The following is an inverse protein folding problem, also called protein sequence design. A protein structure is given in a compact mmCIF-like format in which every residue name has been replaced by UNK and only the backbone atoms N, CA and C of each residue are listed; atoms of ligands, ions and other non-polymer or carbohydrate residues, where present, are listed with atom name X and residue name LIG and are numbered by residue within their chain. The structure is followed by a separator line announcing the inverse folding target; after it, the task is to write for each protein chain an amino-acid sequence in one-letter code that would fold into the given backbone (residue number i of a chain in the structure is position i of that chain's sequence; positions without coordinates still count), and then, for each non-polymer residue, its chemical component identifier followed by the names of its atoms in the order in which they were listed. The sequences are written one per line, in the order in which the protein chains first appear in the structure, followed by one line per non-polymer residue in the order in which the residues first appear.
data_IF_440421351491
#
_entry.id   IF_440421351491
#
_cell.length_a   1.000
_cell.length_b   1.000
_cell.length_c   1.000
_cell.angle_alpha   90.00
_cell.angle_beta   90.00
_cell.angle_gamma   90.00
#
_symmetry.space_group_name_H-M   'P 1'
#
loop_
_entity.id
_entity.type
_entity.pdbx_description
1 polymer ?
#
# COMPACT_ATOMS: atom_id res chain seq x y z
N UNK A 1 11.12 -5.08 -17.39
CA UNK A 1 11.44 -3.57 -16.37
C UNK A 1 12.86 -3.67 -16.09
N UNK A 2 13.54 -2.31 -15.98
CA UNK A 2 14.85 -2.14 -15.17
C UNK A 2 14.72 -1.61 -13.98
N UNK A 3 14.78 -2.59 -12.67
CA UNK A 3 14.72 -1.77 -11.57
C UNK A 3 15.23 -0.83 -10.76
N UNK A 4 16.08 -0.03 -11.50
CA UNK A 4 16.68 1.15 -11.11
C UNK A 4 15.57 2.62 -11.56
N UNK A 5 15.06 2.24 -12.86
CA UNK A 5 13.97 3.10 -13.17
C UNK A 5 12.76 3.28 -12.92
N UNK A 6 12.24 1.77 -11.82
CA UNK A 6 11.52 1.77 -11.04
C UNK A 6 11.05 1.66 -9.67
N UNK A 7 12.45 1.67 -9.26
CA UNK A 7 13.12 2.67 -7.96
C UNK A 7 13.10 4.17 -7.68
N UNK A 8 13.22 5.20 -8.65
CA UNK A 8 13.30 6.14 -9.84
C UNK A 8 11.80 6.70 -9.68
N UNK A 9 11.15 6.02 -10.50
CA UNK A 9 9.67 6.28 -10.64
C UNK A 9 8.98 5.80 -9.31
N UNK A 10 8.94 5.08 -8.48
CA UNK A 10 8.63 5.16 -7.21
C UNK A 10 8.77 6.10 -5.95
N UNK A 11 10.19 6.55 -6.36
CA UNK A 11 10.79 7.87 -5.26
C UNK A 11 9.71 9.00 -5.54
N UNK A 12 9.84 9.00 -6.80
CA UNK A 12 9.06 10.33 -7.33
C UNK A 12 7.84 10.74 -6.86
N UNK A 13 7.23 9.64 -7.16
CA UNK A 13 5.57 9.23 -6.81
C UNK A 13 5.42 9.49 -5.22
N UNK A 14 6.45 9.21 -4.69
CA UNK A 14 6.56 9.38 -2.99
C UNK A 14 6.70 10.64 -2.77
N UNK A 15 7.80 11.53 -3.12
CA UNK A 15 8.29 12.57 -3.29
C UNK A 15 6.93 13.70 -3.76
N UNK A 16 6.50 13.56 -4.78
CA UNK A 16 5.64 14.52 -5.54
C UNK A 16 4.32 14.34 -5.10
N UNK A 17 3.29 12.89 -4.28
CA UNK A 17 2.39 12.92 -4.57
C UNK A 17 1.90 12.54 -2.52
N UNK A 18 2.47 10.76 -2.48
CA UNK A 18 2.20 10.34 -1.57
C UNK A 18 2.47 10.85 0.00
N UNK A 19 3.82 11.96 0.20
CA UNK A 19 4.39 12.57 1.43
C UNK A 19 3.95 14.11 1.31
N UNK A 20 3.19 14.07 0.41
CA UNK A 20 2.98 16.07 0.42
C UNK A 20 1.36 15.94 0.64
N UNK A 21 1.04 16.68 1.80
CA UNK A 21 -0.28 17.50 2.20
C UNK A 21 -1.32 18.18 0.98
N UNK A 22 -2.57 17.95 0.92
CA UNK A 22 -3.45 18.06 -0.20
C UNK A 22 -4.40 18.41 1.01
N UNK A 23 -5.30 19.68 0.02
CA UNK A 23 -6.09 20.41 0.85
C UNK A 23 -7.62 19.65 0.80
N UNK A 24 -7.79 18.70 -0.51
CA UNK A 24 -8.85 17.89 -0.79
C UNK A 24 -9.38 16.91 0.41
N UNK A 25 -7.68 16.48 1.20
CA UNK A 25 -6.94 15.59 2.46
C UNK A 25 -7.36 15.98 3.56
N UNK A 26 -8.01 17.23 4.17
CA UNK A 26 -7.77 17.90 5.02
C UNK A 26 -6.31 18.62 5.56
N UNK A 27 -5.71 18.71 4.58
CA UNK A 27 -4.24 19.13 4.35
C UNK A 27 -3.53 17.70 5.18
N UNK A 28 -3.64 16.52 4.96
CA UNK A 28 -2.82 15.55 5.44
C UNK A 28 -2.41 14.77 4.12
N UNK A 29 -1.37 14.46 4.01
CA UNK A 29 -1.03 13.70 3.03
C UNK A 29 -1.50 12.08 3.03
N UNK A 30 -1.66 11.75 1.74
CA UNK A 30 -1.96 10.74 1.72
C UNK A 30 -1.17 9.21 2.22
N UNK A 31 -0.01 9.57 2.76
CA UNK A 31 0.78 8.59 3.55
C UNK A 31 1.48 9.55 4.44
N UNK A 32 1.04 9.62 5.59
CA UNK A 32 1.83 10.53 6.68
C UNK A 32 3.10 10.11 6.71
N UNK A 33 2.78 8.43 7.10
CA UNK A 33 4.22 7.99 7.40
C UNK A 33 5.43 7.85 6.05
N UNK A 34 4.59 7.87 4.84
CA UNK A 34 5.71 7.90 3.91
C UNK A 34 7.25 8.11 3.69
N UNK A 35 7.20 9.62 4.15
CA UNK A 35 8.65 10.62 4.52
C UNK A 35 9.22 10.20 5.51
N UNK A 36 8.96 9.85 6.54
CA UNK A 36 9.54 8.64 7.56
C UNK A 36 9.79 7.87 7.15
N UNK A 37 9.34 6.53 5.96
CA UNK A 37 9.99 5.23 5.86
C UNK A 37 11.06 5.80 5.23
N UNK A 38 10.46 6.36 4.03
CA UNK A 38 11.74 7.05 3.06
C UNK A 38 12.79 7.43 3.51
N UNK A 39 12.90 8.32 4.19
CA UNK A 39 14.29 8.98 4.98
C UNK A 39 14.95 8.37 5.82
N UNK A 40 14.26 7.24 6.38
CA UNK A 40 14.77 6.18 7.47
C UNK A 40 15.36 4.88 6.58
N UNK A 41 15.22 4.70 5.13
CA UNK A 41 15.33 3.73 4.53
C UNK A 41 15.08 2.56 5.00
N UNK A 42 13.55 2.69 5.41
CA UNK A 42 11.95 1.75 5.58
C UNK A 42 11.49 1.08 4.92
N UNK A 43 11.91 1.37 3.26
CA UNK A 43 11.59 0.55 2.49
C UNK A 43 12.00 -0.04 1.61
N UNK A 44 11.38 -0.73 0.69
CA UNK A 44 11.99 -1.24 -0.37
C UNK A 44 11.43 -2.13 -1.73
N UNK A 45 11.72 -1.23 -2.66
CA UNK A 45 11.34 -1.86 -4.08
C UNK A 45 12.11 -2.77 -4.87
N UNK A 46 11.00 -4.19 -4.96
CA UNK A 46 11.23 -5.18 -5.51
C UNK A 46 10.69 -5.22 -7.37
N UNK A 47 11.68 -5.86 -8.34
CA UNK A 47 10.80 -6.15 -9.51
C UNK A 47 9.63 -7.89 -8.91
N UNK A 48 8.65 -7.35 -9.39
CA UNK A 48 7.78 -8.90 -9.39
C UNK A 48 7.88 -9.42 -10.80
N UNK A 49 7.87 -11.17 -10.16
CA UNK A 49 7.27 -12.08 -11.75
C UNK A 49 6.16 -12.63 -12.10
N UNK A 50 5.66 -12.85 -10.89
CA UNK A 50 4.02 -13.45 -10.70
C UNK A 50 3.64 -13.23 -9.58
N UNK A 51 2.61 -12.55 -9.33
CA UNK A 51 1.82 -11.54 -8.24
C UNK A 51 1.70 -12.98 -6.82
N UNK A 52 0.64 -14.00 -7.81
CA UNK A 52 0.58 -14.90 -6.36
C UNK A 52 1.43 -15.77 -6.18
N UNK A 53 2.70 -16.05 -7.15
CA UNK A 53 4.18 -17.02 -6.55
C UNK A 53 4.87 -15.77 -5.60
N UNK A 54 5.02 -14.52 -6.16
CA UNK A 54 5.47 -13.87 -5.14
C UNK A 54 5.12 -13.46 -3.68
N UNK A 55 3.72 -12.95 -4.24
CA UNK A 55 3.16 -12.90 -2.37
C UNK A 55 2.87 -14.66 -1.72
N UNK A 56 2.86 -15.18 -1.96
CA UNK A 56 3.03 -16.50 -1.51
C UNK A 56 4.45 -17.01 -1.06
N UNK A 57 5.41 -16.84 -1.58
CA UNK A 57 6.78 -17.20 -1.28
C UNK A 57 6.83 -16.19 -0.08
N UNK A 58 6.65 -14.96 -0.28
CA UNK A 58 6.79 -13.97 0.49
C UNK A 58 6.12 -14.53 1.86
N UNK A 59 4.96 -14.96 1.92
CA UNK A 59 4.29 -15.10 3.12
C UNK A 59 5.28 -16.53 3.67
N UNK A 60 5.58 -17.71 3.02
CA UNK A 60 6.61 -18.74 3.67
C UNK A 60 8.06 -18.72 4.05
N UNK A 61 8.63 -18.00 3.26
CA UNK A 61 10.12 -17.28 3.17
C UNK A 61 10.91 -15.91 3.78
N UNK A 62 10.15 -14.74 3.58
CA UNK A 62 10.69 -14.11 3.74
C UNK A 62 10.13 -13.02 4.70
N UNK A 63 10.88 -11.90 5.17
CA UNK A 63 10.81 -11.40 6.46
C UNK A 63 10.47 -9.66 5.89
N UNK A 64 9.68 -8.76 6.48
CA UNK A 64 9.84 -7.25 6.43
C UNK A 64 11.02 -6.90 6.94
N UNK A 65 12.16 -7.83 7.79
CA UNK A 65 13.25 -7.00 8.24
C UNK A 65 13.21 -5.89 9.01
N UNK A 66 13.87 -4.45 8.58
CA UNK A 66 13.67 -2.65 8.93
C UNK A 66 12.77 -2.17 7.94
N UNK A 67 12.09 -2.63 7.19
CA UNK A 67 11.05 -1.84 6.17
C UNK A 67 9.84 -1.74 6.80
N UNK A 68 9.52 -1.07 7.05
CA UNK A 68 7.73 -0.38 7.04
C UNK A 68 6.60 -1.14 5.97
N UNK A 69 7.75 -1.07 4.67
CA UNK A 69 6.58 -1.52 3.63
C UNK A 69 7.55 -2.03 2.28
N UNK A 70 7.09 -2.98 2.11
CA UNK A 70 7.82 -3.66 0.49
C UNK A 70 7.05 -3.67 -0.63
N UNK A 71 7.49 -2.73 -1.59
CA UNK A 71 6.64 -2.68 -2.80
C UNK A 71 7.23 -3.44 -3.92
N UNK A 72 6.25 -4.40 -4.20
CA UNK A 72 6.62 -5.07 -5.65
C UNK A 72 5.85 -4.33 -7.06
N UNK A 73 6.77 -4.41 -8.06
CA UNK A 73 6.15 -3.57 -9.17
C UNK A 73 5.93 -4.87 -10.05
N UNK A 74 5.50 -5.05 -10.91
CA UNK A 74 4.75 -5.63 -12.11
C UNK A 74 4.44 -4.90 -13.32
N UNK A 75 4.52 -4.74 -14.51
CA UNK A 75 4.34 -4.76 -15.87
C UNK A 75 2.62 -4.01 -15.68
N UNK A 76 1.97 -3.02 -15.75
CA UNK A 76 0.84 -2.56 -15.96
C UNK A 76 0.38 -3.87 -16.17
N UNK A 77 0.43 -4.07 -18.24
CA UNK A 77 -0.27 -4.88 -18.84
C UNK A 77 0.09 -6.18 -18.60
N UNK A 78 0.68 -6.85 -17.45
CA UNK A 78 0.57 -8.26 -17.14
C UNK A 78 -0.74 -8.90 -16.72
N UNK A 79 -1.98 -8.19 -15.78
CA UNK A 79 -2.84 -8.37 -15.41
C UNK A 79 -3.61 -7.26 -15.64
N UNK A 80 -4.90 -7.69 -16.01
CA UNK A 80 -6.50 -7.00 -15.70
C UNK A 80 -6.27 -6.00 -13.66
N UNK A 81 -7.26 -5.54 -14.09
CA UNK A 81 -7.21 -5.19 -12.37
C UNK A 81 -7.80 -6.02 -11.92
N UNK A 82 -8.75 -6.49 -12.29
CA UNK A 82 -9.72 -7.26 -11.13
C UNK A 82 -9.18 -8.64 -10.75
N UNK A 83 -8.05 -8.92 -11.50
CA UNK A 83 -7.71 -10.94 -11.31
C UNK A 83 -6.32 -10.03 -10.68
N UNK A 84 -5.97 -8.54 -10.85
CA UNK A 84 -4.81 -8.21 -9.55
C UNK A 84 -5.52 -8.16 -8.39
N UNK A 85 -6.58 -7.73 -8.57
CA UNK A 85 -7.12 -6.93 -6.93
C UNK A 85 -7.49 -8.51 -6.43
N UNK A 86 -8.13 -9.35 -6.76
CA UNK A 86 -8.60 -10.53 -6.49
C UNK A 86 -7.19 -11.40 -5.66
N UNK A 87 -6.42 -11.28 -6.34
CA UNK A 87 -5.08 -12.44 -5.94
C UNK A 87 -4.93 -11.22 -4.69
N UNK A 88 -4.56 -10.42 -4.43
CA UNK A 88 -4.00 -9.27 -3.40
C UNK A 88 -5.73 -9.54 -1.99
N UNK A 89 -6.35 -9.74 -2.80
CA UNK A 89 -7.91 -10.03 -1.47
C UNK A 89 -7.43 -11.34 -1.06
N UNK A 90 -7.39 -12.56 -2.19
CA UNK A 90 -7.09 -14.23 -1.95
C UNK A 90 -5.63 -14.27 -0.87
N UNK A 91 -4.84 -13.63 -0.49
CA UNK A 91 -3.83 -13.35 -0.39
C UNK A 91 -3.83 -12.86 1.14
N UNK A 92 -4.76 -11.81 1.69
CA UNK A 92 -4.78 -11.17 2.92
C UNK A 92 -5.58 -12.18 3.65
N UNK A 93 -6.57 -12.78 3.20
CA UNK A 93 -7.38 -13.95 3.75
C UNK A 93 -6.06 -15.61 3.13
N UNK A 94 -5.18 -15.41 3.46
CA UNK A 94 -4.59 -16.53 3.79
C UNK A 94 -4.09 -16.71 4.91
N UNK A 95 -3.62 -18.16 5.31
CA UNK A 95 -3.42 -18.64 6.78
C UNK A 95 -2.08 -18.37 6.88
N UNK A 96 -1.32 -18.21 5.62
CA UNK A 96 -0.06 -17.29 5.77
C UNK A 96 0.09 -16.12 6.15
N UNK A 97 -0.33 -15.52 5.46
CA UNK A 97 -0.56 -13.92 5.54
C UNK A 97 -1.23 -13.54 7.12
N UNK A 98 -2.08 -14.66 7.56
CA UNK A 98 -2.63 -14.03 8.93
C UNK A 98 -1.72 -14.75 9.72
N UNK A 99 -1.15 -16.03 9.72
CA UNK A 99 -0.71 -16.06 10.83
C UNK A 99 0.77 -15.24 11.42
N UNK A 100 1.49 -14.51 10.03
CA UNK A 100 2.47 -13.62 10.11
C UNK A 100 2.17 -12.06 9.98
N UNK A 101 1.23 -11.98 10.32
CA UNK A 101 0.53 -11.02 10.58
C UNK A 101 0.39 -9.92 9.21
N UNK A 102 0.92 -9.92 8.19
CA UNK A 102 1.29 -9.07 7.06
C UNK A 102 -0.60 -8.59 6.36
N UNK A 103 -0.13 -7.90 5.71
CA UNK A 103 -1.70 -6.95 4.86
C UNK A 103 -0.69 -6.80 3.53
N UNK A 104 -1.11 -6.66 2.25
CA UNK A 104 -0.73 -6.70 0.85
C UNK A 104 -2.24 -5.54 0.48
N UNK A 105 -1.37 -4.45 0.03
CA UNK A 105 -2.09 -3.32 -0.66
C UNK A 105 -2.20 -2.90 -1.84
N UNK A 106 -3.13 -3.58 -3.08
CA UNK A 106 -2.90 -3.68 -4.23
C UNK A 106 -2.86 -1.89 -4.67
N UNK A 107 -2.20 -1.84 -5.84
CA UNK A 107 -2.23 -0.43 -6.73
C UNK A 107 -2.62 -0.75 -8.27
N UNK A 108 -3.44 -0.91 -8.73
CA UNK A 108 -3.18 -1.13 -10.17
C UNK A 108 -3.99 -0.07 -11.09
N UNK A 109 -3.12 0.71 -12.17
CA UNK A 109 -3.37 1.22 -13.01
C UNK A 109 -4.88 1.68 -13.34
N UNK A 110 -5.27 0.24 -13.80
CA UNK A 110 -6.35 0.68 -14.43
C UNK A 110 -8.08 0.25 -13.41
N UNK A 111 -7.35 0.27 -12.31
CA UNK A 111 -8.28 0.78 -11.30
C UNK A 111 -8.65 2.07 -10.53
N UNK A 112 -9.55 2.51 -10.34
CA UNK A 112 -9.83 3.91 -9.70
C UNK A 112 -9.56 4.17 -8.45
N UNK A 113 -8.75 4.58 -7.94
CA UNK A 113 -8.88 4.87 -6.09
C UNK A 113 -9.00 6.13 -6.09
N UNK A 114 -9.90 6.44 -5.20
CA UNK A 114 -10.27 8.06 -5.82
C UNK A 114 -10.89 8.68 -4.52
N UNK A 115 -10.42 9.35 -3.41
CA UNK A 115 -11.03 9.72 -2.57
C UNK A 115 -10.90 11.61 -2.35
N UNK A 116 -12.12 12.23 -2.03
CA UNK A 116 -12.30 13.99 -2.42
C UNK A 116 -11.96 14.21 -3.62
N UNK A 117 -11.99 13.46 -4.94
CA UNK A 117 -11.41 14.12 -5.91
C UNK A 117 -9.94 13.62 -6.34
N UNK A 118 -9.18 13.61 -5.42
CA UNK A 118 -7.57 12.39 -5.30
C UNK A 118 -7.54 11.32 -5.56
N UNK A 119 -7.06 10.98 -6.91
CA UNK A 119 -6.61 9.90 -7.44
C UNK A 119 -5.39 8.96 -6.75
N UNK A 120 -5.08 8.13 -5.64
CA UNK A 120 -3.80 7.66 -5.18
C UNK A 120 -3.06 6.80 -6.10
N UNK A 121 -3.36 6.46 -7.20
CA UNK A 121 -3.09 5.46 -8.01
C UNK A 121 -1.42 5.62 -8.53
N UNK A 122 -0.30 5.08 -8.41
CA UNK A 122 0.70 5.51 -9.05
C UNK A 122 0.66 5.65 -10.61
N UNK A 123 0.12 5.58 -10.94
CA UNK A 123 -0.60 5.05 -12.72
C UNK A 123 0.50 4.62 -13.71
N UNK A 124 1.37 4.17 -13.21
CA UNK A 124 2.64 3.70 -13.96
C UNK A 124 2.86 1.91 -14.48
N UNK A 125 2.78 1.38 -12.85
CA UNK A 125 3.17 -0.22 -12.63
C UNK A 125 1.86 -0.68 -11.52
N UNK A 126 1.78 -2.06 -11.99
CA UNK A 126 1.07 -2.86 -10.76
C UNK A 126 1.45 -2.85 -9.99
N UNK A 127 1.18 -2.24 -8.38
CA UNK A 127 2.38 -2.47 -7.40
C UNK A 127 1.46 -2.64 -6.54
N UNK A 128 2.00 -3.77 -5.86
CA UNK A 128 2.02 -4.73 -3.94
C UNK A 128 2.48 -3.73 -3.07
N UNK A 129 1.64 -3.76 -1.84
CA UNK A 129 2.41 -2.67 -0.66
C UNK A 129 2.63 -3.94 -0.02
N UNK A 130 3.25 -4.36 0.68
CA UNK A 130 3.36 -5.68 1.54
C UNK A 130 3.94 -4.58 2.70
N UNK A 131 2.92 -5.11 3.83
CA UNK A 131 3.27 -3.83 4.99
C UNK A 131 3.04 -5.41 6.45
N UNK A 132 3.52 -4.54 7.63
CA UNK A 132 3.47 -5.64 9.23
C UNK A 132 1.93 -4.58 9.50
N UNK A 133 1.00 -5.52 9.60
CA UNK A 133 -0.61 -5.19 9.73
C UNK A 133 -0.19 -4.37 11.28
N UNK A 134 0.30 -5.23 12.10
CA UNK A 134 0.12 -4.72 13.96
C UNK A 134 0.99 -3.32 13.67
N UNK A 135 2.42 -3.15 13.01
CA UNK A 135 2.74 -1.60 12.66
C UNK A 135 1.65 -0.51 12.20
N UNK A 136 1.03 -0.89 10.83
CA UNK A 136 0.17 -0.63 10.28
C UNK A 136 -0.77 0.32 11.49
N UNK A 137 -1.32 -0.86 12.29
CA UNK A 137 -2.78 -0.69 12.96
C UNK A 137 -2.18 0.65 13.63
N UNK A 138 -1.29 0.50 14.77
CA UNK A 138 -0.71 1.26 15.70
C UNK A 138 -0.53 2.28 14.93
N UNK A 139 0.12 2.77 13.93
CA UNK A 139 -0.04 4.42 12.91
C UNK A 139 -1.32 4.54 12.80
N UNK A 140 -2.05 3.69 12.66
CA UNK A 140 -3.61 4.46 11.89
C UNK A 140 -4.20 5.31 13.50
N UNK A 141 -4.13 3.73 14.54
CA UNK A 141 -4.79 4.82 15.48
C UNK A 141 -3.89 5.85 16.02
N UNK A 142 -2.60 5.86 16.30
CA UNK A 142 -2.18 7.26 15.98
C UNK A 142 -2.22 8.60 14.98
N UNK A 143 -3.29 8.70 14.19
CA UNK A 143 -3.64 9.22 13.11
C UNK A 143 -4.83 9.12 13.02
N UNK A 144 -5.87 8.49 13.98
CA UNK A 144 -7.06 8.31 14.07
C UNK A 144 -7.28 9.48 15.20
N UNK A 145 -6.29 9.32 16.28
CA UNK A 145 -6.52 10.58 17.40
C UNK A 145 -6.17 11.88 17.02
N UNK A 146 -5.76 12.04 16.38
CA UNK A 146 -4.86 13.35 14.99
C UNK A 146 -6.20 13.93 14.09
N UNK A 147 -7.07 13.25 14.17
CA UNK A 147 -8.32 13.59 13.20
C UNK A 147 -7.60 13.43 11.46
N UNK A 148 -7.04 12.55 11.12
CA UNK A 148 -6.85 11.63 9.92
C UNK A 148 -7.95 11.34 9.25
N UNK A 149 -8.87 10.79 9.64
CA UNK A 149 -10.27 10.25 9.59
C UNK A 149 -11.31 10.99 9.04
N UNK A 150 -11.29 12.02 9.97
CA UNK A 150 -12.44 12.81 10.23
C UNK A 150 -13.47 13.33 8.76
N UNK A 151 -12.58 13.34 7.61
CA UNK A 151 -13.30 14.06 6.57
C UNK A 151 -13.49 12.72 5.74
N UNK A 152 -13.33 11.58 5.79
CA UNK A 152 -13.30 10.39 4.80
C UNK A 152 -14.54 9.86 4.61
N UNK A 153 -14.98 9.36 3.58
CA UNK A 153 -16.34 9.23 3.23
C UNK A 153 -16.02 8.02 3.84
N UNK A 154 -17.32 7.21 4.63
CA UNK A 154 -17.68 5.93 5.82
C UNK A 154 -17.37 4.75 4.54
N UNK A 155 -18.12 5.20 3.66
CA UNK A 155 -17.89 3.76 2.70
C UNK A 155 -16.68 3.29 2.08
N UNK A 156 -15.85 4.69 1.78
CA UNK A 156 -14.12 4.51 1.60
C UNK A 156 -13.34 3.52 2.81
N UNK A 157 -14.06 4.45 3.72
CA UNK A 157 -13.14 3.94 5.35
C UNK A 157 -13.24 2.58 5.08
N UNK A 158 -14.63 2.09 5.22
CA UNK A 158 -14.93 0.44 5.41
C UNK A 158 -14.24 -0.50 4.25
N UNK A 159 -13.82 -0.06 2.84
CA UNK A 159 -13.33 -0.70 2.14
C UNK A 159 -11.90 -0.65 2.28
N UNK A 160 -11.20 0.74 3.24
CA UNK A 160 -9.62 0.61 3.34
C UNK A 160 -9.84 -0.32 4.47
N UNK A 161 -10.67 -0.38 5.49
CA UNK A 161 -10.54 -1.51 7.10
C UNK A 161 -10.93 -2.80 6.52
N UNK A 162 -11.34 -3.23 5.39
CA UNK A 162 -11.65 -4.72 5.09
C UNK A 162 -10.89 -5.50 6.00
N UNK A 163 -9.38 -5.60 5.64
CA UNK A 163 -8.69 -6.65 5.88
C UNK A 163 -7.95 -6.25 7.30
N UNK A 164 -8.50 -5.27 7.86
CA UNK A 164 -7.80 -4.73 9.23
C UNK A 164 -8.65 -3.88 9.93
N UNK A 165 -8.33 -4.17 11.17
CA UNK A 165 -9.17 -3.32 11.91
C UNK A 165 -9.32 -1.81 11.74
N UNK A 166 -10.48 -1.50 11.79
CA UNK A 166 -10.53 -0.14 12.23
C UNK A 166 -10.08 0.24 13.27
N UNK A 167 -9.28 1.52 13.16
CA UNK A 167 -8.58 2.50 14.12
C UNK A 167 -8.89 3.48 14.72
N UNK A 168 -10.33 3.67 14.45
CA UNK A 168 -11.47 4.19 15.35
C UNK A 168 -12.15 3.66 16.28
N UNK A 169 -12.00 2.39 15.97
CA UNK A 169 -12.81 1.53 17.44
C UNK A 169 -11.76 1.29 17.96
#
# INVERSE_FOLDING_TARGET
MVIDQVKKDIEEWLINFVEVPHPALGNWAPCPYARRARKLNQYSVRLGDDVERDLFLFAKKQYMGKNDVIIYAYPAKQYDDAYFNFIVDVMNNSKGFKKRNLIALGDHPDTIEEHNGVRFNMGKYALVLLQDKVKLHNHAKLLALKGYYDGWDEEYLQDVFTHRRDPRL
#
